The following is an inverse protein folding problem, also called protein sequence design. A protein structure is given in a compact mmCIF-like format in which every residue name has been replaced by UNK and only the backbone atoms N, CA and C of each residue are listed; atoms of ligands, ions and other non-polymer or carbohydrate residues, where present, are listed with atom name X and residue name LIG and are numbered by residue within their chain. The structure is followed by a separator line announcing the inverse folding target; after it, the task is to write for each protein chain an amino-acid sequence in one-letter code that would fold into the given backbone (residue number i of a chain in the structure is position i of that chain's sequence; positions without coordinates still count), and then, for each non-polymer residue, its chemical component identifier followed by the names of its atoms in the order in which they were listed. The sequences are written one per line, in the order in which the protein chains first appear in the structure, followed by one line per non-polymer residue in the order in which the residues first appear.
data_IF_943740934372
#
_entry.id   IF_943740934372
#
_cell.length_a   1.000
_cell.length_b   1.000
_cell.length_c   1.000
_cell.angle_alpha   90.00
_cell.angle_beta   90.00
_cell.angle_gamma   90.00
#
_symmetry.space_group_name_H-M   'P 1'
#
loop_
_entity.id
_entity.type
_entity.pdbx_description
1 polymer ?
#
# COMPACT_ATOMS: atom_id res chain seq x y z
N UNK A 1 -23.18 2.97 25.48
CA UNK A 1 -22.12 1.77 24.93
C UNK A 1 -22.17 0.46 24.07
N UNK A 2 -21.55 1.10 23.10
CA UNK A 2 -20.92 -0.24 22.37
C UNK A 2 -19.51 0.38 21.61
N UNK A 3 -18.52 -0.30 21.35
CA UNK A 3 -17.59 -0.71 20.91
C UNK A 3 -17.00 0.77 20.61
N UNK A 4 -16.10 0.97 21.45
CA UNK A 4 -14.26 1.20 21.23
C UNK A 4 -13.81 0.53 20.83
N UNK A 5 -13.67 0.61 19.22
CA UNK A 5 -12.62 -0.20 18.08
C UNK A 5 -11.39 -0.40 18.94
N UNK A 6 -10.58 -1.24 19.88
CA UNK A 6 -9.53 -1.08 19.53
C UNK A 6 -8.60 -1.43 18.66
N UNK A 7 -8.06 0.04 18.44
CA UNK A 7 -6.75 -0.25 17.27
C UNK A 7 -5.92 -1.30 17.93
N UNK A 8 -6.04 -2.58 17.44
CA UNK A 8 -5.22 -3.63 17.87
C UNK A 8 -3.57 -2.89 16.97
N UNK A 9 -2.61 -3.15 17.49
CA UNK A 9 -1.24 -3.14 17.08
C UNK A 9 -1.51 -3.36 16.04
N UNK A 10 -1.22 -3.15 14.66
CA UNK A 10 -0.94 -3.51 13.01
C UNK A 10 0.54 -3.44 13.19
N UNK A 11 0.68 -5.15 12.84
CA UNK A 11 2.44 -5.65 12.56
C UNK A 11 2.44 -5.32 11.00
N UNK A 12 4.10 -5.09 10.71
CA UNK A 12 4.09 -5.31 9.27
C UNK A 12 5.08 -6.23 9.10
N UNK A 13 6.00 -6.87 10.39
CA UNK A 13 6.99 -8.04 10.17
C UNK A 13 6.74 -8.68 11.61
N UNK A 14 6.51 -10.25 11.62
CA UNK A 14 6.65 -10.72 12.73
C UNK A 14 7.54 -12.03 12.47
N UNK A 15 8.49 -12.25 13.41
CA UNK A 15 9.67 -13.75 13.30
C UNK A 15 9.34 -14.68 14.64
N UNK A 16 9.40 -15.75 14.02
CA UNK A 16 9.46 -16.86 15.30
C UNK A 16 10.27 -17.85 14.90
N UNK A 17 10.74 -18.49 15.81
CA UNK A 17 12.16 -19.36 16.22
C UNK A 17 11.34 -20.79 15.59
N UNK A 18 11.90 -21.75 15.80
CA UNK A 18 11.22 -22.96 15.62
C UNK A 18 10.12 -23.62 16.86
N UNK A 19 10.65 -22.91 18.04
CA UNK A 19 10.20 -23.37 18.90
C UNK A 19 8.32 -22.58 18.82
N UNK A 20 8.25 -21.64 17.93
CA UNK A 20 7.35 -20.94 17.40
C UNK A 20 7.05 -19.78 18.66
N UNK A 21 8.31 -19.11 19.22
CA UNK A 21 8.64 -17.94 20.24
C UNK A 21 8.68 -16.86 19.42
N UNK A 22 8.30 -15.57 19.56
CA UNK A 22 8.49 -14.52 18.84
C UNK A 22 9.81 -13.78 19.21
N UNK A 23 10.43 -13.91 18.48
CA UNK A 23 11.58 -13.10 18.70
C UNK A 23 12.38 -11.81 17.83
N UNK A 24 11.57 -11.49 16.93
CA UNK A 24 11.25 -10.20 16.66
C UNK A 24 10.05 -9.73 15.96
N UNK A 25 9.74 -8.06 16.05
CA UNK A 25 8.65 -7.94 15.52
C UNK A 25 8.54 -6.25 14.81
N UNK A 26 7.95 -5.91 14.13
CA UNK A 26 8.08 -4.64 13.78
C UNK A 26 6.86 -4.06 13.15
N UNK A 27 6.36 -2.91 13.74
CA UNK A 27 4.90 -2.02 13.91
C UNK A 27 4.60 -1.70 12.40
N UNK A 28 3.68 -1.82 11.26
CA UNK A 28 2.73 -1.01 10.07
C UNK A 28 3.88 -0.13 10.08
N UNK A 29 3.18 0.87 11.31
CA UNK A 29 3.61 2.38 10.94
C UNK A 29 4.74 2.58 10.69
N UNK A 30 5.97 1.98 11.77
CA UNK A 30 7.22 2.16 11.67
C UNK A 30 7.93 1.74 10.28
N UNK A 31 7.45 0.78 9.98
CA UNK A 31 7.73 0.41 8.24
C UNK A 31 7.45 1.29 7.33
N UNK A 32 6.36 1.75 7.19
CA UNK A 32 5.57 2.65 6.13
C UNK A 32 6.26 3.86 6.18
N UNK A 33 6.62 4.11 7.65
CA UNK A 33 7.52 6.12 8.05
C UNK A 33 8.95 5.85 7.23
N UNK A 34 9.55 4.63 7.82
CA UNK A 34 11.24 4.35 7.55
C UNK A 34 11.16 4.28 6.00
N UNK A 35 10.10 3.30 5.52
CA UNK A 35 10.25 3.26 4.22
C UNK A 35 10.36 4.44 3.36
N UNK A 36 9.23 4.99 3.74
CA UNK A 36 8.79 6.44 3.27
C UNK A 36 10.05 7.09 3.12
N UNK A 37 10.88 7.48 4.23
CA UNK A 37 11.77 8.20 4.13
C UNK A 37 13.18 7.78 3.69
N UNK A 38 13.20 6.67 3.98
CA UNK A 38 14.50 6.00 2.64
C UNK A 38 14.10 6.31 1.38
N UNK A 39 12.76 5.91 1.03
CA UNK A 39 12.64 6.00 -1.03
C UNK A 39 12.55 7.62 -0.78
N UNK A 40 12.44 8.66 0.22
CA UNK A 40 12.67 10.36 0.32
C UNK A 40 14.21 10.73 -0.48
N UNK A 41 14.70 9.91 0.74
CA UNK A 41 16.60 10.43 0.56
C UNK A 41 17.21 9.89 -0.77
N UNK A 42 17.06 8.54 -1.25
CA UNK A 42 17.15 7.98 -2.34
C UNK A 42 17.09 8.80 -3.65
N UNK A 43 15.68 9.23 -3.79
CA UNK A 43 15.03 9.61 -4.70
C UNK A 43 15.31 11.19 -4.63
N UNK A 44 16.07 11.54 -4.28
CA UNK A 44 16.68 12.97 -4.03
C UNK A 44 16.98 13.63 -5.49
N UNK A 45 18.13 12.21 -5.93
CA UNK A 45 18.86 12.21 -7.27
C UNK A 45 18.15 12.47 -8.44
N UNK A 46 16.93 11.92 -8.10
CA UNK A 46 16.05 11.46 -9.75
C UNK A 46 15.01 12.94 -9.20
N UNK A 47 14.90 13.38 -8.17
CA UNK A 47 13.89 14.81 -7.84
C UNK A 47 12.97 14.02 -8.41
N UNK A 48 12.41 13.25 -7.37
CA UNK A 48 11.29 12.49 -7.40
C UNK A 48 10.92 11.93 -5.51
N UNK A 49 11.44 13.27 -4.44
CA UNK A 49 11.93 12.59 -2.87
C UNK A 49 9.86 12.78 -2.38
N UNK A 50 9.25 13.25 -2.80
CA UNK A 50 7.89 13.55 -2.07
C UNK A 50 6.73 12.16 -2.87
N UNK A 51 7.18 12.50 -3.89
CA UNK A 51 6.49 10.97 -5.00
C UNK A 51 7.17 9.45 -4.56
N UNK A 52 8.21 9.47 -4.27
CA UNK A 52 9.02 8.30 -4.05
C UNK A 52 8.16 7.79 -2.12
N UNK A 53 8.55 9.23 -1.59
CA UNK A 53 7.41 8.90 -0.21
C UNK A 53 6.35 8.55 -0.21
N UNK A 54 5.64 9.36 -0.77
CA UNK A 54 3.95 8.81 -1.20
C UNK A 54 3.86 7.08 -1.13
N UNK A 55 4.80 6.75 -2.66
CA UNK A 55 4.94 5.59 -3.46
C UNK A 55 5.44 4.21 -2.24
N UNK A 56 6.26 4.75 -1.45
CA UNK A 56 6.65 3.78 -0.39
C UNK A 56 5.95 3.72 1.34
N UNK A 57 5.54 4.53 1.24
CA UNK A 57 4.05 4.63 2.80
C UNK A 57 3.11 3.70 1.96
N UNK A 58 2.67 3.96 0.89
CA UNK A 58 1.56 3.26 0.16
C UNK A 58 1.76 1.82 0.24
N UNK A 59 3.13 1.65 -0.13
CA UNK A 59 3.50 0.11 -1.17
C UNK A 59 2.65 -1.29 -0.29
N UNK A 60 2.64 -0.94 0.93
CA UNK A 60 2.17 -2.24 2.49
C UNK A 60 1.26 -1.82 2.89
N UNK A 61 0.00 -0.95 2.52
CA UNK A 61 -0.76 -0.48 3.04
C UNK A 61 -1.85 -1.79 3.51
N UNK A 62 -2.20 -2.69 2.51
CA UNK A 62 -2.76 -4.06 2.29
C UNK A 62 -2.57 -5.07 3.54
N UNK A 63 -1.15 -4.77 4.35
CA UNK A 63 -1.20 -5.35 5.85
C UNK A 63 -2.02 -4.72 6.93
N UNK A 64 -2.39 -3.61 7.30
CA UNK A 64 -3.27 -3.28 8.12
C UNK A 64 -5.04 -4.05 8.22
N UNK A 65 -5.29 -4.82 7.06
CA UNK A 65 -6.19 -5.86 6.63
C UNK A 65 -6.06 -7.07 7.97
N UNK A 66 -7.30 -7.24 8.73
CA UNK A 66 -7.82 -7.68 9.44
C UNK A 66 -6.96 -9.40 8.80
N UNK A 67 -7.49 -9.74 8.06
CA UNK A 67 -6.99 -11.09 6.79
C UNK A 67 -5.57 -10.90 6.65
N UNK A 68 -5.01 -10.53 6.80
CA UNK A 68 -3.24 -10.34 6.84
C UNK A 68 -2.79 -9.92 8.22
N UNK A 69 -3.08 -9.12 9.17
CA UNK A 69 -2.90 -9.31 10.82
C UNK A 69 -3.08 -10.87 11.03
N UNK A 70 -4.35 -11.73 10.79
CA UNK A 70 -4.46 -12.95 11.20
C UNK A 70 -3.47 -13.97 10.68
N UNK A 71 -3.10 -13.68 9.33
CA UNK A 71 -2.21 -14.27 8.77
C UNK A 71 -0.74 -14.28 9.61
N UNK A 72 -0.15 -13.29 10.13
CA UNK A 72 1.13 -13.17 10.16
C UNK A 72 1.24 -13.33 11.80
N UNK A 73 0.18 -13.65 12.39
CA UNK A 73 -0.04 -13.76 13.65
C UNK A 73 -0.25 -15.35 14.18
N UNK A 74 -0.21 -15.56 12.68
CA UNK A 74 -0.51 -17.59 12.45
C UNK A 74 -1.96 -18.19 12.79
N UNK A 75 -2.75 -17.35 12.55
CA UNK A 75 -4.47 -17.35 13.31
C UNK A 75 -5.14 -18.28 11.37
N UNK A 76 -4.40 -18.29 10.42
CA UNK A 76 -5.19 -18.53 9.37
C UNK A 76 -3.39 -18.63 8.70
N UNK A 77 -3.95 -19.43 7.51
CA UNK A 77 -3.00 -19.80 6.41
C UNK A 77 -2.97 -19.75 4.83
N UNK A 78 -4.18 -18.83 4.74
CA UNK A 78 -4.37 -18.03 3.79
C UNK A 78 -3.44 -17.20 2.84
N UNK A 79 -3.12 -17.49 1.72
CA UNK A 79 -2.64 -16.58 0.88
C UNK A 79 -3.01 -15.14 0.79
N UNK A 80 -2.67 -14.34 1.32
CA UNK A 80 -3.43 -12.61 1.51
C UNK A 80 -2.78 -11.79 0.74
N UNK A 81 -3.61 -11.37 -0.25
CA UNK A 81 -2.94 -10.12 -0.91
C UNK A 81 -3.01 -8.60 -0.04
N UNK A 82 -1.56 -8.16 0.22
CA UNK A 82 -1.70 -6.73 1.17
C UNK A 82 -1.07 -5.91 -0.27
N UNK A 83 -0.50 -6.45 -1.85
CA UNK A 83 0.40 -5.49 -2.74
C UNK A 83 -0.91 -4.04 -3.29
N UNK A 84 -1.92 -4.56 -3.60
CA UNK A 84 -2.90 -3.77 -4.43
C UNK A 84 -3.84 -2.48 -3.36
N UNK A 85 -3.91 -2.98 -2.05
CA UNK A 85 -4.62 -1.92 -1.16
C UNK A 85 -4.14 -0.94 -1.43
N UNK A 86 -2.83 -0.06 -1.37
CA UNK A 86 -2.30 1.28 -1.71
C UNK A 86 -2.37 1.69 -3.20
N UNK A 87 -2.77 0.76 -3.80
CA UNK A 87 -2.55 1.47 -5.17
C UNK A 87 -4.58 2.02 -5.36
N UNK A 88 -5.20 1.33 -5.03
CA UNK A 88 -6.67 1.09 -4.95
C UNK A 88 -6.89 2.58 -4.07
N UNK A 89 -6.39 2.87 -3.15
CA UNK A 89 -6.57 4.33 -2.19
C UNK A 89 -5.99 4.97 -3.46
N UNK A 90 -4.85 4.97 -3.85
CA UNK A 90 -4.26 6.08 -4.95
C UNK A 90 -5.28 6.60 -5.78
N UNK A 91 -6.16 5.46 -6.30
CA UNK A 91 -6.72 5.47 -7.27
C UNK A 91 -8.47 6.02 -6.88
N UNK A 92 -8.91 5.73 -5.78
CA UNK A 92 -10.17 6.61 -5.11
C UNK A 92 -9.47 8.27 -5.37
N UNK A 93 -8.27 8.49 -4.73
CA UNK A 93 -7.95 10.16 -3.99
C UNK A 93 -8.12 10.80 -5.87
N UNK A 94 -7.29 9.61 -6.51
CA UNK A 94 -6.92 11.02 -7.84
C UNK A 94 -8.56 10.82 -8.53
N UNK A 95 -9.42 9.84 -8.43
CA UNK A 95 -10.97 10.30 -8.65
C UNK A 95 -11.55 11.60 -7.63
N UNK A 96 -11.30 11.58 -6.61
CA UNK A 96 -11.75 12.77 -5.59
C UNK A 96 -11.00 14.08 -6.44
N UNK A 97 -9.83 13.93 -6.24
CA UNK A 97 -9.23 15.22 -6.83
C UNK A 97 -9.54 15.84 -8.48
N UNK A 98 -10.40 15.03 -9.20
CA UNK A 98 -9.86 14.58 -10.68
C UNK A 98 -9.90 16.62 -10.75
N UNK A 99 -11.36 17.11 -10.35
CA UNK A 99 -11.64 18.33 -11.10
C UNK A 99 -10.46 18.92 -9.99
N UNK A 100 -10.02 19.23 -9.24
CA UNK A 100 -8.94 20.25 -8.65
C UNK A 100 -7.50 19.91 -9.71
N UNK A 101 -7.17 18.83 -9.97
CA UNK A 101 -6.14 18.56 -10.57
C UNK A 101 -6.20 19.75 -12.28
N UNK A 102 -7.82 19.17 -12.77
CA UNK A 102 -8.05 20.20 -14.12
C UNK A 102 -7.85 21.55 -13.74
N UNK A 103 -8.73 21.92 -12.85
CA UNK A 103 -8.47 23.48 -12.11
C UNK A 103 -7.20 24.26 -12.20
N UNK A 104 -6.34 23.12 -11.83
CA UNK A 104 -4.64 23.52 -11.62
C UNK A 104 -3.79 22.85 -13.05
N UNK A 105 -4.54 22.88 -14.38
CA UNK A 105 -4.05 22.44 -15.45
C UNK A 105 -3.01 21.50 -15.27
N UNK A 106 -3.05 20.29 -15.02
CA UNK A 106 -2.22 18.68 -13.99
C UNK A 106 -2.76 17.92 -14.82
N UNK A 107 -3.97 18.05 -15.71
CA UNK A 107 -4.40 16.80 -16.34
C UNK A 107 -3.42 15.84 -17.03
N UNK A 108 -2.37 16.34 -17.84
CA UNK A 108 -1.15 15.76 -18.05
C UNK A 108 -0.13 14.42 -17.03
N UNK A 109 -0.35 14.88 -15.85
CA UNK A 109 0.30 14.44 -14.62
C UNK A 109 -0.59 13.56 -14.54
N UNK A 110 -1.67 13.05 -15.19
CA UNK A 110 -2.90 12.04 -14.89
C UNK A 110 -2.73 10.68 -15.97
N UNK A 111 -1.38 10.87 -16.72
CA UNK A 111 -0.80 9.93 -17.96
C UNK A 111 0.25 8.98 -17.27
N UNK A 112 0.82 9.84 -15.90
CA UNK A 112 1.62 8.79 -15.25
C UNK A 112 0.98 8.03 -14.25
N UNK A 113 -0.30 7.81 -14.10
CA UNK A 113 -0.80 7.26 -12.65
C UNK A 113 -1.08 6.10 -12.90
N UNK A 114 -0.81 4.87 -13.87
CA UNK A 114 -0.82 3.87 -14.38
C UNK A 114 0.90 3.09 -13.61
N UNK A 115 1.52 4.19 -14.04
CA UNK A 115 3.21 3.81 -13.41
C UNK A 115 3.30 3.71 -11.95
N UNK A 116 2.48 4.97 -11.27
CA UNK A 116 2.39 4.91 -10.17
C UNK A 116 1.41 4.00 -9.08
N UNK A 117 0.57 2.94 -10.05
CA UNK A 117 -0.28 2.13 -9.52
C UNK A 117 0.76 0.65 -9.61
N UNK A 118 1.40 0.49 -10.52
CA UNK A 118 2.47 -0.66 -11.00
C UNK A 118 3.44 -0.36 -9.95
N UNK A 119 4.20 0.77 -9.42
CA UNK A 119 5.40 1.15 -8.33
C UNK A 119 4.52 0.31 -7.19
N UNK A 120 3.64 0.66 -6.55
CA UNK A 120 2.73 -0.64 -5.59
C UNK A 120 2.63 -1.27 -5.69
N UNK A 121 2.07 -1.73 -6.58
CA UNK A 121 1.49 -3.63 -6.86
C UNK A 121 2.34 -4.07 -7.28
N UNK A 122 3.67 -4.23 -7.96
CA UNK A 122 4.96 -4.57 -7.99
C UNK A 122 5.84 -5.11 -7.21
N UNK A 123 5.71 -4.81 -5.99
CA UNK A 123 6.33 -4.87 -4.88
C UNK A 123 7.03 -6.10 -4.60
N UNK A 124 6.03 -6.98 -4.86
CA UNK A 124 6.45 -8.61 -4.60
C UNK A 124 7.32 -9.22 -6.03
N UNK A 125 7.44 -8.56 -6.91
CA UNK A 125 7.64 -8.87 -8.29
C UNK A 125 6.72 -8.45 -9.53
N UNK A 126 7.91 -8.33 -10.31
CA UNK A 126 7.38 -7.51 -11.59
C UNK A 126 6.34 -8.89 -12.61
N UNK A 127 5.04 -7.89 -12.83
CA UNK A 127 4.28 -8.65 -13.55
C UNK A 127 4.00 -7.93 -14.96
N UNK A 128 5.04 -6.94 -15.40
CA UNK A 128 4.55 -6.67 -16.85
C UNK A 128 5.88 -7.22 -17.56
N UNK A 129 6.59 -7.73 -17.46
CA UNK A 129 7.81 -8.33 -18.03
C UNK A 129 7.87 -9.49 -19.45
N UNK A 130 8.26 -9.17 -20.31
CA UNK A 130 8.33 -9.83 -21.65
C UNK A 130 9.10 -11.19 -21.65
N UNK A 131 8.89 -12.08 -21.21
CA UNK A 131 9.51 -13.39 -20.93
C UNK A 131 8.67 -14.31 -20.37
N UNK A 132 9.79 -16.16 -19.67
CA UNK A 132 8.82 -16.83 -19.01
C UNK A 132 8.62 -15.99 -17.98
N UNK A 133 7.62 -15.64 -17.19
CA UNK A 133 7.09 -14.80 -15.94
C UNK A 133 5.56 -15.28 -15.77
N UNK A 134 4.48 -15.24 -14.89
CA UNK A 134 2.98 -14.69 -14.98
C UNK A 134 2.84 -13.93 -15.74
N UNK A 135 3.35 -14.15 -17.46
CA UNK A 135 2.63 -13.38 -18.36
C UNK A 135 1.15 -13.50 -18.68
N UNK A 136 0.88 -12.45 -17.72
CA UNK A 136 -0.59 -12.08 -17.56
C UNK A 136 -1.27 -11.40 -19.09
N UNK A 137 -2.05 -12.18 -19.78
CA UNK A 137 -2.65 -11.32 -20.74
C UNK A 137 -2.84 -10.41 -20.80
N UNK A 138 -2.85 -9.18 -21.90
CA UNK A 138 -3.31 -7.85 -21.83
C UNK A 138 -1.95 -6.96 -21.99
N UNK A 139 -2.69 -5.48 -22.06
CA UNK A 139 -1.86 -4.73 -22.23
C UNK A 139 -1.65 -4.07 -20.58
N UNK A 140 -0.40 -3.04 -20.99
CA UNK A 140 0.08 -2.77 -19.42
C UNK A 140 -0.92 -1.95 -18.22
N UNK A 141 -2.20 -1.53 -19.24
CA UNK A 141 -3.26 -0.81 -18.07
C UNK A 141 -4.50 -2.10 -17.29
N UNK A 142 -4.18 -3.09 -18.31
CA UNK A 142 -5.27 -4.34 -18.13
C UNK A 142 -5.19 -5.26 -16.95
N UNK A 143 -3.19 -5.15 -17.03
CA UNK A 143 -2.78 -5.93 -16.05
C UNK A 143 -3.10 -5.26 -14.50
N UNK A 144 -2.84 -3.89 -14.45
CA UNK A 144 -2.81 -3.02 -13.54
C UNK A 144 -4.24 -3.06 -12.76
N UNK A 145 -5.04 -3.31 -14.00
CA UNK A 145 -7.00 -3.31 -13.73
C UNK A 145 -6.74 -4.55 -12.67
N UNK A 146 -7.07 -5.78 -13.19
CA UNK A 146 -6.54 -6.82 -13.06
C UNK A 146 -6.15 -7.34 -11.45
N UNK A 147 -4.68 -6.60 -11.17
CA UNK A 147 -4.19 -6.77 -9.78
C UNK A 147 -5.39 -5.82 -8.58
N UNK A 148 -5.63 -4.60 -9.09
CA UNK A 148 -6.33 -3.95 -8.44
C UNK A 148 -7.74 -3.86 -8.49
N UNK A 149 -8.21 -5.48 -8.94
CA UNK A 149 -9.71 -5.51 -9.68
C UNK A 149 -10.24 -6.52 -8.11
N UNK A 150 -9.61 -6.81 -7.10
CA UNK A 150 -9.87 -7.37 -5.75
C UNK A 150 -10.71 -7.35 -4.68
N UNK A 151 -12.08 -8.17 -4.96
CA UNK A 151 -13.48 -7.43 -4.13
C UNK A 151 -12.78 -7.44 -2.75
N UNK A 152 -11.92 -7.80 -2.07
CA UNK A 152 -11.26 -8.29 -0.95
C UNK A 152 -10.66 -6.24 -0.58
N UNK A 153 -9.98 -5.31 -1.75
CA UNK A 153 -9.64 -4.14 -1.41
C UNK A 153 -10.30 -3.70 -1.60
N UNK A 154 -11.81 -3.67 -2.50
CA UNK A 154 -12.71 -2.39 -2.65
C UNK A 154 -13.71 -2.82 -0.75
N UNK A 155 -14.18 -3.44 -0.07
CA UNK A 155 -14.23 -3.82 0.62
C UNK A 155 -13.91 -3.07 1.97
N UNK A 156 -12.46 -3.40 1.82
CA UNK A 156 -11.30 -3.26 3.05
C UNK A 156 -10.84 -1.97 2.85
N UNK A 157 -10.97 -0.75 1.64
CA UNK A 157 -10.93 0.16 1.78
C UNK A 157 -11.86 1.22 2.34
N UNK A 158 -12.69 1.24 2.85
CA UNK A 158 -13.30 2.12 3.34
C UNK A 158 -13.52 1.37 4.94
N UNK A 159 -13.46 0.50 5.66
CA UNK A 159 -13.63 -0.34 6.47
C UNK A 159 -12.53 -0.80 6.97
N UNK A 160 -11.28 -0.60 6.96
CA UNK A 160 -9.80 -0.86 7.58
C UNK A 160 -8.71 -0.15 6.76
N UNK A 161 -8.84 0.29 5.68
CA UNK A 161 -7.54 1.63 5.26
C UNK A 161 -7.69 2.61 5.44
N UNK A 162 -9.31 3.12 4.97
CA UNK A 162 -9.02 4.79 5.23
C UNK A 162 -9.40 4.80 6.82
N UNK A 163 -9.65 3.82 7.76
CA UNK A 163 -9.53 4.18 9.59
C UNK A 163 -7.82 4.18 9.86
N UNK A 164 -7.36 3.20 9.37
CA UNK A 164 -5.47 2.87 9.58
C UNK A 164 -4.87 4.63 8.72
N UNK A 165 -5.38 4.87 7.78
CA UNK A 165 -4.71 6.19 7.38
C UNK A 165 -4.86 7.49 8.13
N UNK A 166 -6.53 7.48 8.24
CA UNK A 166 -6.72 9.09 8.77
C UNK A 166 -6.16 8.76 10.30
N UNK A 167 -6.20 7.68 11.11
CA UNK A 167 -6.49 7.56 12.58
C UNK A 167 -4.85 6.95 13.27
N UNK A 168 -3.94 6.20 12.09
CA UNK A 168 -2.29 6.57 12.62
C UNK A 168 -1.66 6.90 11.48
N UNK A 169 -1.78 6.43 10.44
CA UNK A 169 -0.64 6.81 9.17
C UNK A 169 -0.59 8.29 9.02
N UNK A 170 -1.54 8.84 8.91
CA UNK A 170 -1.37 10.30 8.64
C UNK A 170 -0.97 11.01 9.58
N UNK A 171 -1.45 11.37 11.01
CA UNK A 171 -1.09 11.37 12.09
C UNK A 171 0.52 11.40 12.23
N UNK A 172 1.00 10.03 11.87
CA UNK A 172 2.83 10.20 11.65
C UNK A 172 3.56 10.77 10.51
N UNK A 173 2.62 10.34 9.48
CA UNK A 173 3.43 11.55 8.44
C UNK A 173 3.87 13.03 8.78
N UNK A 174 2.80 13.33 9.50
CA UNK A 174 2.76 14.95 9.92
C UNK A 174 3.62 15.37 10.91
N UNK A 175 4.44 14.54 11.42
CA UNK A 175 5.65 14.58 12.67
C UNK A 175 6.92 14.23 11.23
N UNK A 176 6.91 14.51 10.20
CA UNK A 176 7.86 14.03 9.44
C UNK A 176 8.38 15.36 8.14
N UNK A 177 7.08 15.89 8.29
CA UNK A 177 7.00 16.97 7.40
C UNK A 177 7.45 18.22 7.86
#
# INVERSE_FOLDING_TARGET
MNSGVSNGIKLAHLMKNESGEVIARQLLIEHLINTGKFAKEISQDINCPHLSFLLAVLHDLGKCKVSFQRRILGLNNNNVNHSSAGASYLRSKLKELRAEIGRRGLDEACCYREILYYVITAHHGLYDTIGEGQNTPGKFVSRIDDRMALEEDKVALNEEILPFLVNELAPAIKEEL
#
